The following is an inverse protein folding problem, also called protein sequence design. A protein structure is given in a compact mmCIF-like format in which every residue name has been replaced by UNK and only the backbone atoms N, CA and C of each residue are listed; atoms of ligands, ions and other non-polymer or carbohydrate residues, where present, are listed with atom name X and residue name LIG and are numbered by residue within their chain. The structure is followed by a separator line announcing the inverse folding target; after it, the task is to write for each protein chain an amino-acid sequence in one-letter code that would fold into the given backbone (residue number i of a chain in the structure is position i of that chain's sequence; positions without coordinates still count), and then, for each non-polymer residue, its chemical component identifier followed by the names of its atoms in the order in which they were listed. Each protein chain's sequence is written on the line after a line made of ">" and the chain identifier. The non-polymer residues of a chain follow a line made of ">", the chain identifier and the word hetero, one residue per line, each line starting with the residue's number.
data_IF_330636102377
#
_entry.id   IF_330636102377
#
_cell.length_a   1.000
_cell.length_b   1.000
_cell.length_c   1.000
_cell.angle_alpha   90.00
_cell.angle_beta   90.00
_cell.angle_gamma   90.00
#
_symmetry.space_group_name_H-M   'P 1'
#
loop_
_entity.id
_entity.type
_entity.pdbx_description
1 polymer ?
#
# COMPACT_ATOMS: atom_id res chain seq x y z
N UNK A 1 15.74 46.44 -21.46
CA UNK A 1 14.36 45.99 -22.02
C UNK A 1 13.82 44.98 -21.25
N UNK A 2 13.00 44.82 -20.29
CA UNK A 2 11.94 43.79 -19.99
C UNK A 2 11.45 42.91 -20.64
N UNK A 3 11.28 41.33 -19.89
CA UNK A 3 10.47 40.77 -20.29
C UNK A 3 11.11 39.68 -19.30
N UNK A 4 10.74 39.50 -17.97
CA UNK A 4 9.43 38.23 -17.27
C UNK A 4 9.45 37.03 -18.29
N UNK A 5 10.01 35.92 -17.09
CA UNK A 5 8.96 35.28 -16.23
C UNK A 5 8.13 34.78 -16.99
N UNK A 6 8.75 34.11 -17.54
CA UNK A 6 7.89 32.54 -18.11
C UNK A 6 9.17 31.55 -16.84
N UNK A 7 8.38 31.66 -15.85
CA UNK A 7 8.53 30.23 -15.09
C UNK A 7 7.44 29.23 -15.70
N UNK A 8 8.63 28.60 -16.24
CA UNK A 8 7.66 26.81 -17.22
C UNK A 8 7.33 26.50 -16.31
N UNK A 9 6.24 26.12 -16.10
CA UNK A 9 5.17 25.23 -15.01
C UNK A 9 5.21 23.70 -15.24
N UNK A 10 6.66 23.92 -15.16
CA UNK A 10 6.83 22.34 -15.51
C UNK A 10 6.22 21.27 -14.39
N UNK A 11 4.52 20.86 -14.95
CA UNK A 11 3.87 20.46 -14.19
C UNK A 11 4.56 19.11 -14.44
N UNK A 12 5.38 17.94 -13.85
CA UNK A 12 6.34 17.27 -13.62
C UNK A 12 4.70 16.38 -13.70
N UNK A 13 4.27 15.38 -14.47
CA UNK A 13 3.51 14.54 -14.50
C UNK A 13 4.17 13.23 -13.71
N UNK A 14 3.67 13.67 -12.00
CA UNK A 14 4.41 12.16 -11.48
C UNK A 14 3.82 11.01 -11.68
N UNK A 15 3.78 10.34 -12.13
CA UNK A 15 3.63 8.99 -12.43
C UNK A 15 3.51 8.27 -11.08
N UNK A 16 2.84 8.17 -10.32
CA UNK A 16 2.65 7.77 -8.79
C UNK A 16 2.67 5.94 -9.32
N UNK A 17 3.80 5.89 -9.52
CA UNK A 17 4.40 4.43 -10.04
C UNK A 17 3.65 3.66 -7.90
N UNK A 18 2.56 2.94 -8.26
CA UNK A 18 2.30 2.64 -7.20
C UNK A 18 3.08 1.13 -6.72
N UNK A 19 3.87 0.81 -5.45
CA UNK A 19 4.71 0.75 -4.83
C UNK A 19 4.25 -0.42 -4.40
N UNK A 20 4.91 -1.94 -4.80
CA UNK A 20 4.33 -3.09 -4.29
C UNK A 20 4.88 -3.39 -3.43
N UNK A 21 4.25 -3.49 -2.23
CA UNK A 21 4.93 -3.52 -1.03
C UNK A 21 5.66 -5.05 -0.84
N UNK A 22 4.13 -5.99 -1.37
CA UNK A 22 4.57 -7.56 -1.26
C UNK A 22 3.43 -8.86 -2.20
N UNK A 23 3.20 -9.88 -1.45
CA UNK A 23 2.45 -10.99 -1.53
C UNK A 23 1.59 -11.48 -0.83
N UNK A 24 0.23 -10.96 -1.00
CA UNK A 24 -0.76 -11.27 -0.02
C UNK A 24 -0.81 -12.70 0.83
N UNK A 25 -0.61 -13.68 1.46
CA UNK A 25 -0.65 -14.32 2.05
C UNK A 25 -2.17 -15.52 1.93
N UNK A 26 -3.08 -15.02 1.89
CA UNK A 26 -4.25 -15.33 1.43
C UNK A 26 -4.48 -15.58 -0.33
N UNK A 27 -4.47 -14.56 -0.83
CA UNK A 27 -4.45 -14.70 -2.27
C UNK A 27 -3.66 -14.53 -3.48
N UNK A 28 -2.79 -14.72 -2.42
CA UNK A 28 -0.95 -14.76 -3.60
C UNK A 28 -1.22 -13.80 -4.76
N UNK A 29 -1.59 -12.80 -4.58
CA UNK A 29 -1.60 -11.87 -5.20
C UNK A 29 -0.95 -10.46 -5.18
N UNK A 30 -0.23 -9.46 -5.54
CA UNK A 30 0.33 -8.34 -5.48
C UNK A 30 -0.31 -7.53 -4.73
N UNK A 31 0.15 -6.88 -3.46
CA UNK A 31 -0.11 -6.11 -3.05
C UNK A 31 0.29 -4.63 -2.80
N UNK A 32 -0.08 -3.41 -3.07
CA UNK A 32 0.14 -2.16 -3.23
C UNK A 32 0.39 -1.71 -1.66
N UNK A 33 0.95 -0.34 -1.96
CA UNK A 33 1.01 0.41 -0.26
C UNK A 33 -0.04 1.21 0.31
N UNK A 34 -0.84 1.37 -0.93
CA UNK A 34 -2.31 1.71 -0.92
C UNK A 34 -3.45 0.71 0.06
N UNK A 35 -3.11 -0.34 0.11
CA UNK A 35 -4.20 -1.70 0.51
C UNK A 35 -3.24 -2.77 1.40
N UNK A 36 -2.08 -2.17 1.91
CA UNK A 36 -1.79 -3.08 2.41
C UNK A 36 -2.19 -3.49 4.20
N UNK A 37 -1.89 -4.89 4.26
CA UNK A 37 -2.57 -4.97 5.52
C UNK A 37 -1.30 -5.51 6.19
N UNK A 38 -0.63 -5.52 7.53
CA UNK A 38 0.48 -6.22 7.87
C UNK A 38 -0.45 -6.63 9.24
N UNK A 39 0.37 -8.27 9.38
CA UNK A 39 0.37 -9.01 10.89
C UNK A 39 0.97 -8.30 11.64
N UNK A 40 0.90 -7.94 12.53
CA UNK A 40 1.52 -6.67 13.79
C UNK A 40 2.57 -7.97 14.27
N UNK A 41 1.90 -9.30 14.34
CA UNK A 41 2.62 -10.75 15.16
C UNK A 41 3.72 -11.26 14.20
N UNK A 42 3.70 -10.93 12.99
CA UNK A 42 4.72 -12.46 12.11
C UNK A 42 4.54 -11.35 10.67
N UNK A 43 4.49 -10.07 10.51
CA UNK A 43 4.95 -9.42 9.12
C UNK A 43 4.02 -9.95 8.16
N UNK A 44 3.71 -11.08 8.01
CA UNK A 44 3.13 -11.48 6.84
C UNK A 44 1.53 -10.02 6.20
N UNK A 45 2.00 -10.05 4.76
CA UNK A 45 0.83 -9.30 4.14
C UNK A 45 -0.23 -9.65 3.49
N UNK A 46 -1.16 -8.95 3.61
CA UNK A 46 -2.84 -8.89 3.23
C UNK A 46 -2.86 -7.86 2.26
N UNK A 47 -4.05 -7.94 1.80
CA UNK A 47 -5.19 -6.75 1.63
C UNK A 47 -5.70 -6.55 2.63
N UNK A 48 -6.01 -5.21 2.35
CA UNK A 48 -6.87 -4.99 3.58
C UNK A 48 -8.93 -5.38 2.88
N UNK A 49 -8.75 -5.76 2.22
CA UNK A 49 -10.08 -6.76 2.02
C UNK A 49 -9.92 -8.25 2.28
N UNK A 50 -8.74 -8.50 2.00
CA UNK A 50 -8.37 -10.21 2.04
C UNK A 50 -7.98 -10.54 3.74
N UNK A 51 -7.93 -9.33 4.79
CA UNK A 51 -7.18 -9.58 5.81
C UNK A 51 -8.47 -10.13 6.57
N UNK A 52 -8.57 -11.31 7.37
CA UNK A 52 -9.91 -11.96 8.21
C UNK A 52 -8.97 -11.24 9.40
N UNK A 53 -10.35 -11.32 10.62
CA UNK A 53 -9.60 -11.47 11.81
C UNK A 53 -8.92 -12.46 12.57
N UNK A 54 -8.37 -13.56 11.45
CA UNK A 54 -7.57 -13.97 12.11
C UNK A 54 -6.46 -14.12 11.04
N UNK A 55 -5.25 -14.01 10.73
CA UNK A 55 -4.19 -14.54 10.43
C UNK A 55 -3.57 -16.02 9.98
N UNK A 56 -4.18 -16.28 8.52
CA UNK A 56 -3.42 -17.45 7.94
C UNK A 56 -2.47 -18.07 8.09
N UNK A 57 -1.49 -17.16 8.42
CA UNK A 57 0.28 -17.61 8.50
C UNK A 57 0.54 -17.92 10.40
N UNK A 58 0.35 -17.16 11.34
CA UNK A 58 0.13 -17.38 12.55
C UNK A 58 -0.75 -17.97 13.45
N UNK A 59 -1.98 -17.39 12.64
CA UNK A 59 -3.00 -17.72 13.72
C UNK A 59 -3.19 -16.65 14.15
N UNK A 60 -2.67 -15.84 14.44
CA UNK A 60 -3.29 -14.58 15.66
C UNK A 60 -4.37 -13.83 15.17
N UNK A 61 -5.25 -13.76 15.96
CA UNK A 61 -6.38 -13.08 15.91
C UNK A 61 -6.02 -11.23 16.04
N UNK A 62 -6.27 -10.98 14.56
CA UNK A 62 -6.52 -9.30 14.19
C UNK A 62 -7.66 -8.90 14.41
N UNK A 63 -8.04 -8.62 15.28
CA UNK A 63 -9.17 -7.82 16.01
C UNK A 63 -9.81 -6.54 15.75
N UNK A 64 -10.42 -6.32 14.35
CA UNK A 64 -10.60 -4.75 14.45
C UNK A 64 -10.49 -4.05 15.51
N UNK A 65 -9.95 -2.85 15.68
CA UNK A 65 -10.30 -2.05 16.67
C UNK A 65 -11.84 -1.61 16.50
N UNK A 66 -12.63 -1.58 17.98
CA UNK A 66 -14.26 -1.50 18.09
C UNK A 66 -14.36 -0.33 18.03
#
# INVERSE_FOLDING_TARGET
>A
MAYDDFEEDFEEEVELEEEIVGICDECSVEVDEADEAICPMCGAIYHEWCIKNVCSRCGTTLAEPE
#
